data_IF_964577348408
#
_entry.id   IF_964577348408
#
_cell.length_a   1.000
_cell.length_b   1.000
_cell.length_c   1.000
_cell.angle_alpha   90.00
_cell.angle_beta   90.00
_cell.angle_gamma   90.00
#
_symmetry.space_group_name_H-M   'P 1'
#
loop_
_entity.id
_entity.type
_entity.pdbx_description
1 polymer ?
#
# COMPACT_ATOMS: atom_id res chain seq x y z
N UNK A 1 -2.57 43.92 54.29
CA UNK A 1 -2.32 43.64 53.28
C UNK A 1 -1.42 42.99 52.29
N UNK A 2 -1.02 41.95 52.50
CA UNK A 2 0.12 41.17 51.49
C UNK A 2 -0.33 40.51 50.42
N UNK A 3 -0.29 41.49 49.19
CA UNK A 3 -0.17 41.47 47.78
C UNK A 3 0.67 40.20 47.28
N UNK A 4 -0.29 38.74 46.97
CA UNK A 4 0.79 37.89 46.66
C UNK A 4 1.04 38.08 45.13
N UNK A 5 2.17 38.35 44.46
CA UNK A 5 2.63 38.49 43.45
C UNK A 5 2.82 37.08 42.83
N UNK A 6 1.83 36.33 41.81
CA UNK A 6 1.61 35.22 41.15
C UNK A 6 2.78 35.25 39.68
N UNK A 7 4.02 34.83 39.92
CA UNK A 7 5.01 34.88 39.01
C UNK A 7 4.55 33.92 37.94
N UNK A 8 3.88 34.09 37.01
CA UNK A 8 3.87 33.19 35.50
C UNK A 8 4.75 32.61 34.69
N UNK A 9 5.28 31.72 35.22
CA UNK A 9 6.51 31.17 34.30
C UNK A 9 5.98 30.58 32.73
N UNK A 10 5.84 30.80 32.07
CA UNK A 10 5.52 30.37 30.85
C UNK A 10 7.12 29.27 30.15
N UNK A 11 6.74 28.35 30.19
CA UNK A 11 7.43 26.91 30.00
C UNK A 11 7.17 27.24 28.07
N UNK A 12 8.07 28.02 27.26
CA UNK A 12 8.25 27.97 26.22
C UNK A 12 8.57 26.13 25.78
N UNK A 13 7.92 25.68 25.78
CA UNK A 13 7.85 24.50 25.12
C UNK A 13 8.24 24.19 23.69
N UNK A 14 9.50 24.82 22.99
CA UNK A 14 10.34 24.45 22.04
C UNK A 14 9.67 23.38 21.56
N UNK A 15 8.94 23.30 20.54
CA UNK A 15 8.42 22.22 19.45
C UNK A 15 9.64 21.98 18.35
N UNK A 16 10.89 21.27 18.39
CA UNK A 16 11.58 21.59 17.53
C UNK A 16 10.82 20.29 16.64
N UNK A 17 10.21 20.77 15.38
CA UNK A 17 9.36 20.00 14.33
C UNK A 17 10.83 19.73 13.51
N UNK A 18 11.62 18.41 13.57
CA UNK A 18 12.56 17.93 12.96
C UNK A 18 12.26 17.70 12.03
N UNK A 19 12.38 18.64 10.45
CA UNK A 19 12.27 18.23 9.02
C UNK A 19 13.04 17.70 8.70
N UNK A 20 12.42 16.39 8.36
CA UNK A 20 13.74 15.51 8.02
C UNK A 20 13.86 16.08 6.47
N UNK A 21 14.98 15.89 6.06
CA UNK A 21 15.28 16.39 5.00
C UNK A 21 15.47 14.98 3.93
N UNK A 22 14.71 15.18 2.78
CA UNK A 22 14.22 13.60 1.77
C UNK A 22 15.25 13.95 0.92
N UNK A 23 15.97 12.67 0.60
CA UNK A 23 17.06 12.38 -0.62
C UNK A 23 16.95 11.36 -1.33
N UNK A 24 17.09 11.15 -2.71
CA UNK A 24 17.28 10.19 -3.43
C UNK A 24 18.69 9.39 -3.99
N UNK A 25 18.33 8.56 -4.24
CA UNK A 25 19.47 7.87 -4.83
C UNK A 25 19.64 6.80 -5.83
N UNK A 26 19.92 6.45 -7.28
CA UNK A 26 20.30 5.62 -8.39
C UNK A 26 21.07 4.95 -8.10
N UNK A 27 22.07 4.99 -7.05
CA UNK A 27 23.35 4.10 -7.24
C UNK A 27 23.29 3.36 -5.19
N UNK A 28 22.76 4.23 -4.83
CA UNK A 28 23.07 3.73 -3.24
C UNK A 28 24.40 4.87 -2.97
N UNK A 29 25.00 5.69 -3.97
CA UNK A 29 26.44 6.60 -3.50
C UNK A 29 26.10 7.92 -3.27
N UNK A 30 25.55 8.22 -4.19
CA UNK A 30 24.98 9.77 -4.37
C UNK A 30 23.85 10.08 -3.90
N UNK A 31 23.56 10.77 -3.29
CA UNK A 31 22.18 11.69 -2.85
C UNK A 31 21.77 12.72 -3.80
N UNK A 32 20.64 12.58 -4.29
CA UNK A 32 19.83 14.05 -4.94
C UNK A 32 18.77 14.62 -4.42
N UNK A 33 18.42 15.77 -4.84
CA UNK A 33 17.34 16.06 -4.13
C UNK A 33 15.80 15.63 -5.31
N UNK A 34 14.78 15.98 -5.12
CA UNK A 34 13.59 15.08 -5.58
C UNK A 34 13.59 16.12 -6.79
N UNK A 35 13.94 17.17 -6.92
CA UNK A 35 13.87 18.02 -8.16
C UNK A 35 15.22 17.26 -9.22
N UNK A 36 16.37 16.94 -8.64
CA UNK A 36 17.35 16.49 -9.53
C UNK A 36 16.68 15.18 -9.81
N UNK A 37 16.57 14.58 -9.04
CA UNK A 37 16.10 13.06 -9.66
C UNK A 37 14.71 13.30 -10.98
N UNK A 38 13.93 14.01 -11.16
CA UNK A 38 12.88 14.30 -11.84
C UNK A 38 13.19 15.00 -12.68
N UNK A 39 14.60 15.90 -12.98
CA UNK A 39 15.29 16.27 -14.16
C UNK A 39 16.07 15.27 -14.69
N UNK A 40 16.71 14.20 -14.02
CA UNK A 40 17.07 13.38 -14.40
C UNK A 40 16.57 12.56 -15.45
N UNK A 41 15.23 12.16 -14.75
CA UNK A 41 13.80 11.29 -15.78
C UNK A 41 13.14 11.99 -16.60
N UNK A 42 13.16 13.22 -16.78
CA UNK A 42 13.10 14.20 -17.90
C UNK A 42 13.69 14.27 -19.51
N UNK A 43 15.18 14.52 -18.43
CA UNK A 43 15.94 14.44 -19.95
C UNK A 43 16.58 13.03 -20.54
N UNK A 44 16.12 11.92 -19.46
CA UNK A 44 16.42 10.43 -19.95
C UNK A 44 15.01 10.25 -21.30
N UNK A 45 14.21 10.40 -20.58
CA UNK A 45 12.82 10.49 -21.55
C UNK A 45 12.92 11.28 -23.19
N UNK A 46 13.31 12.37 -22.71
CA UNK A 46 13.62 13.35 -23.65
C UNK A 46 14.76 12.75 -25.09
N UNK A 47 15.45 12.02 -24.54
CA UNK A 47 16.78 11.54 -24.97
C UNK A 47 15.72 10.19 -25.88
N UNK A 48 15.15 9.71 -24.97
CA UNK A 48 14.66 8.60 -25.68
C UNK A 48 13.72 8.41 -26.60
N UNK A 49 12.45 9.75 -26.67
CA UNK A 49 11.75 9.93 -27.34
C UNK A 49 12.41 10.32 -29.05
N UNK A 50 13.56 11.00 -28.61
CA UNK A 50 14.07 11.66 -29.90
C UNK A 50 14.69 10.55 -30.58
N UNK A 51 15.36 9.46 -29.85
CA UNK A 51 15.62 8.29 -30.67
C UNK A 51 14.37 7.44 -31.40
N UNK A 52 13.35 7.08 -30.60
CA UNK A 52 12.47 6.12 -31.16
C UNK A 52 11.48 6.79 -31.88
N UNK A 53 11.78 8.06 -31.75
CA UNK A 53 10.44 8.81 -32.88
C UNK A 53 9.14 8.76 -32.42
N UNK A 54 9.19 8.27 -31.21
CA UNK A 54 7.73 8.91 -30.73
C UNK A 54 7.67 8.78 -29.04
N UNK A 55 6.31 9.50 -28.85
CA UNK A 55 6.31 9.97 -27.48
C UNK A 55 6.89 9.11 -26.50
N UNK A 56 7.40 9.60 -25.33
CA UNK A 56 7.39 8.26 -23.72
C UNK A 56 6.81 8.89 -22.77
N UNK A 57 6.66 8.44 -21.49
CA UNK A 57 6.61 8.89 -20.16
C UNK A 57 7.69 8.36 -19.16
N UNK A 58 7.95 9.18 -18.17
CA UNK A 58 8.90 8.43 -17.55
C UNK A 58 8.13 8.33 -16.02
N UNK A 59 8.42 7.36 -15.52
CA UNK A 59 8.06 7.47 -14.41
C UNK A 59 9.22 7.00 -12.60
N UNK A 60 9.32 7.31 -11.80
CA UNK A 60 9.77 7.04 -10.72
C UNK A 60 9.15 6.31 -9.60
N UNK A 61 9.91 5.01 -9.43
CA UNK A 61 9.68 4.04 -8.01
C UNK A 61 10.55 3.94 -7.14
N UNK A 62 10.37 4.14 -6.08
CA UNK A 62 10.84 4.06 -5.10
C UNK A 62 11.18 2.68 -4.79
N UNK A 63 12.19 2.04 -4.58
CA UNK A 63 12.86 0.60 -4.45
C UNK A 63 13.38 -0.09 -2.77
N UNK A 64 13.78 1.45 -2.49
CA UNK A 64 13.94 0.77 -0.88
C UNK A 64 14.04 2.54 0.11
N UNK A 65 13.55 2.44 0.75
CA UNK A 65 13.65 3.83 1.81
C UNK A 65 14.34 3.36 3.18
N UNK A 66 15.79 4.47 3.40
CA UNK A 66 16.43 4.26 4.71
C UNK A 66 16.50 5.82 5.38
N UNK A 67 16.66 5.39 6.59
CA UNK A 67 16.51 6.72 7.32
C UNK A 67 18.33 6.58 7.86
N UNK A 68 19.07 7.66 7.93
CA UNK A 68 20.10 8.06 8.13
C UNK A 68 20.26 9.59 9.10
N UNK A 69 20.51 9.63 10.26
CA UNK A 69 20.34 10.85 11.23
C UNK A 69 19.09 11.42 10.67
N UNK A 70 19.04 12.31 10.10
CA UNK A 70 17.91 13.32 9.89
C UNK A 70 17.78 13.59 8.70
N UNK A 71 18.07 12.35 7.78
CA UNK A 71 17.85 12.35 6.63
C UNK A 71 17.23 11.30 6.10
N UNK A 72 15.63 10.89 5.30
CA UNK A 72 15.38 9.96 4.58
C UNK A 72 15.48 9.85 3.26
N UNK A 73 16.23 8.33 2.78
CA UNK A 73 16.97 8.59 1.49
C UNK A 73 16.45 7.56 0.99
N UNK A 74 15.77 7.24 -0.07
CA UNK A 74 14.85 6.75 -1.35
C UNK A 74 15.86 6.37 -1.95
N UNK A 75 16.21 4.88 -2.23
CA UNK A 75 16.61 4.40 -3.53
C UNK A 75 15.55 4.03 -4.58
N UNK A 76 15.65 5.06 -5.55
CA UNK A 76 14.89 5.14 -6.74
C UNK A 76 15.59 4.21 -8.39
N UNK A 77 14.77 3.71 -8.96
CA UNK A 77 14.74 3.33 -10.37
C UNK A 77 13.93 4.17 -11.18
N UNK A 78 14.40 4.72 -12.38
CA UNK A 78 13.42 5.31 -13.35
C UNK A 78 12.88 3.98 -14.28
N UNK A 79 11.73 4.19 -14.97
CA UNK A 79 10.64 3.34 -15.82
C UNK A 79 10.74 4.00 -16.72
N UNK A 80 10.70 3.56 -18.60
CA UNK A 80 10.60 4.86 -19.48
C UNK A 80 9.40 3.84 -20.17
N UNK A 81 8.46 4.31 -20.53
CA UNK A 81 7.24 3.98 -21.45
C UNK A 81 6.35 4.40 -22.66
N UNK A 82 5.94 4.00 -23.51
CA UNK A 82 4.73 4.57 -24.38
C UNK A 82 4.06 5.08 -23.84
N UNK A 83 3.55 4.62 -22.76
CA UNK A 83 2.32 4.73 -21.76
C UNK A 83 2.58 5.61 -20.88
N UNK A 84 1.44 7.09 -20.02
CA UNK A 84 1.76 7.51 -19.15
C UNK A 84 1.89 7.03 -17.81
N UNK A 85 2.62 6.85 -16.67
CA UNK A 85 2.51 6.07 -15.34
C UNK A 85 1.18 6.00 -14.90
N UNK A 86 0.18 7.48 -14.67
CA UNK A 86 -1.31 6.90 -14.56
C UNK A 86 -1.92 5.36 -15.46
N UNK A 87 -0.99 5.47 -16.47
CA UNK A 87 -1.85 4.53 -17.61
C UNK A 87 -1.13 3.18 -16.94
N UNK A 88 0.15 3.22 -16.71
CA UNK A 88 1.08 2.19 -15.88
C UNK A 88 0.23 1.53 -14.73
N UNK A 89 -0.44 2.05 -14.20
CA UNK A 89 -0.61 1.89 -12.73
C UNK A 89 -2.31 1.83 -13.02
N UNK A 90 -2.46 2.41 -14.34
CA UNK A 90 -4.11 1.71 -14.89
C UNK A 90 -4.24 0.92 -15.84
N UNK A 91 -2.77 0.38 -16.36
CA UNK A 91 -2.56 -0.96 -17.42
C UNK A 91 -2.92 -2.27 -16.95
N UNK A 92 -2.60 -2.22 -15.30
CA UNK A 92 -3.00 -3.69 -14.72
C UNK A 92 -4.56 -4.31 -15.48
N UNK A 93 -4.99 -5.63 -15.04
CA UNK A 93 -6.17 -6.15 -15.08
C UNK A 93 -6.81 -5.27 -14.20
N UNK A 94 -6.68 -4.61 -13.20
CA UNK A 94 -7.78 -3.71 -12.24
C UNK A 94 -7.95 -2.85 -12.80
N UNK A 95 -7.04 -1.98 -13.98
CA UNK A 95 -7.57 -0.43 -14.79
C UNK A 95 -8.80 -0.03 -14.93
N UNK A 96 -9.78 -1.26 -15.54
CA UNK A 96 -10.87 -1.45 -16.16
C UNK A 96 -11.89 -1.03 -14.69
N UNK A 97 -11.59 -1.16 -13.64
CA UNK A 97 -12.55 -1.07 -12.87
C UNK A 97 -12.03 0.23 -11.54
N UNK A 98 -10.95 1.08 -11.94
CA UNK A 98 -10.55 2.50 -11.23
C UNK A 98 -11.92 3.09 -11.58
N UNK A 99 -12.11 3.60 -10.48
CA UNK A 99 -12.98 5.08 -10.22
C UNK A 99 -14.83 4.55 -10.76
N UNK A 100 -15.24 2.64 -10.78
CA UNK A 100 -16.30 2.11 -11.39
C UNK A 100 -16.66 1.02 -9.89
N UNK A 101 -17.80 0.77 -9.63
CA UNK A 101 -18.08 -0.33 -9.27
C UNK A 101 -17.02 -1.74 -9.87
N UNK A 102 -16.80 -2.20 -8.27
CA UNK A 102 -15.62 -3.08 -8.51
C UNK A 102 -16.66 -4.59 -8.84
N UNK A 103 -16.43 -5.40 -9.67
CA UNK A 103 -17.44 -6.54 -9.40
C UNK A 103 -17.51 -7.23 -8.72
N UNK A 104 -19.31 -7.85 -9.09
CA UNK A 104 -20.10 -8.11 -7.72
C UNK A 104 -19.24 -9.92 -7.65
N UNK A 105 -19.27 -10.09 -6.13
CA UNK A 105 -18.91 -11.80 -5.91
C UNK A 105 -19.48 -12.05 -5.44
N UNK A 106 -19.66 -13.85 -5.33
CA UNK A 106 -19.96 -14.78 -4.69
C UNK A 106 -19.40 -16.20 -4.75
N UNK A 107 -18.69 -15.88 -3.05
CA UNK A 107 -17.75 -16.74 -2.53
C UNK A 107 -18.18 -17.15 -1.14
N UNK A 108 -17.45 -18.63 -0.78
CA UNK A 108 -17.26 -18.97 0.36
C UNK A 108 -16.57 -18.66 1.44
N UNK A 109 -16.88 -18.90 2.36
CA UNK A 109 -15.77 -18.25 3.66
C UNK A 109 -15.67 -19.58 4.22
N UNK A 110 -14.58 -19.70 5.54
CA UNK A 110 -13.70 -20.89 5.94
C UNK A 110 -14.87 -22.05 6.77
N UNK A 111 -16.11 -20.97 6.89
CA UNK A 111 -17.42 -21.80 8.01
C UNK A 111 -18.37 -22.24 6.80
N UNK A 112 -17.74 -22.50 5.39
CA UNK A 112 -19.08 -22.92 4.30
C UNK A 112 -20.14 -22.34 4.49
N UNK A 113 -20.05 -20.78 4.41
CA UNK A 113 -21.09 -20.21 4.24
C UNK A 113 -20.75 -19.02 2.97
N UNK A 114 -22.01 -19.05 2.45
CA UNK A 114 -21.88 -18.10 1.34
C UNK A 114 -22.05 -16.82 1.70
N UNK A 115 -20.86 -15.51 1.12
CA UNK A 115 -19.99 -14.20 1.43
C UNK A 115 -20.71 -13.57 -0.15
N UNK A 116 -21.84 -13.09 0.05
CA UNK A 116 -22.36 -12.46 -1.01
C UNK A 116 -21.31 -10.37 -1.14
N UNK A 117 -21.12 -10.18 -2.33
CA UNK A 117 -20.65 -8.73 -2.30
C UNK A 117 -21.54 -7.67 -2.10
N UNK A 118 -22.36 -7.41 -1.65
CA UNK A 118 -23.69 -6.70 -1.65
C UNK A 118 -23.63 -6.47 -0.50
N UNK A 119 -23.05 -7.15 0.62
CA UNK A 119 -23.05 -7.08 2.43
C UNK A 119 -21.80 -6.22 2.69
N UNK A 120 -21.29 -5.38 1.85
CA UNK A 120 -20.10 -4.38 1.75
C UNK A 120 -19.91 -3.47 1.86
N UNK A 121 -21.85 -2.82 1.05
CA UNK A 121 -22.25 -2.19 1.16
C UNK A 121 -22.52 -1.26 2.49
N UNK A 122 -22.30 0.36 2.41
CA UNK A 122 -22.40 1.34 3.27
C UNK A 122 -21.38 1.42 4.08
N UNK A 123 -20.10 0.65 3.98
CA UNK A 123 -19.50 0.55 4.73
C UNK A 123 -17.66 0.70 3.57
N UNK A 124 -16.80 1.31 3.58
CA UNK A 124 -15.05 0.93 3.11
C UNK A 124 -14.88 -0.34 3.29
N UNK A 125 -14.28 -0.73 2.04
CA UNK A 125 -13.64 -2.32 2.34
C UNK A 125 -12.18 -2.07 1.45
N UNK A 126 -11.34 -2.58 2.54
CA UNK A 126 -10.19 -3.25 2.17
C UNK A 126 -10.14 -4.81 1.83
N UNK A 127 -9.80 -5.25 0.26
CA UNK A 127 -9.73 -6.30 -0.07
C UNK A 127 -7.98 -6.71 -0.25
N UNK A 128 -7.87 -7.60 0.56
CA UNK A 128 -6.58 -8.71 0.25
C UNK A 128 -6.14 -9.73 0.03
N UNK A 129 -5.85 -9.96 -1.20
CA UNK A 129 -5.61 -11.10 -2.58
C UNK A 129 -4.25 -11.89 -1.60
N UNK A 130 -4.06 -13.11 -1.59
CA UNK A 130 -3.21 -13.75 -0.44
C UNK A 130 -2.92 -15.07 -1.01
N UNK A 131 -2.35 -16.02 -0.68
CA UNK A 131 -2.12 -17.58 -0.60
C UNK A 131 -0.83 -17.70 0.66
N UNK A 132 -0.82 -18.91 1.04
CA UNK A 132 -0.66 -19.64 2.14
C UNK A 132 1.39 -19.54 1.87
N UNK A 133 1.90 -19.84 0.98
CA UNK A 133 3.09 -19.67 0.30
C UNK A 133 3.60 -18.61 0.16
N UNK A 134 2.81 -17.19 -0.26
CA UNK A 134 2.92 -15.86 -0.19
C UNK A 134 3.99 -15.39 0.73
N UNK A 135 5.71 -15.20 1.07
CA UNK A 135 6.43 -14.76 1.89
C UNK A 135 5.86 -13.32 2.13
N UNK A 136 5.76 -12.14 1.52
CA UNK A 136 5.55 -11.53 1.70
C UNK A 136 4.15 -10.62 2.08
N UNK A 137 3.51 -11.73 2.02
CA UNK A 137 1.94 -12.13 2.53
C UNK A 137 2.01 -11.93 4.07
N UNK A 138 2.30 -13.09 3.95
CA UNK A 138 2.78 -13.69 5.52
C UNK A 138 3.48 -12.25 6.07
N UNK A 139 4.17 -11.95 6.00
CA UNK A 139 5.38 -10.75 6.73
C UNK A 139 4.17 -9.73 7.02
N UNK A 140 2.91 -9.32 6.19
CA UNK A 140 2.43 -8.34 6.06
C UNK A 140 1.00 -8.39 7.22
N UNK A 141 0.47 -9.83 7.41
CA UNK A 141 -0.48 -10.18 8.47
C UNK A 141 -0.47 -9.58 9.65
N UNK A 142 0.87 -9.26 10.50
CA UNK A 142 0.72 -8.85 11.78
C UNK A 142 0.62 -7.40 11.77
N UNK A 143 1.02 -6.83 10.40
CA UNK A 143 0.63 -5.36 10.25
C UNK A 143 -1.07 -5.16 10.18
N UNK A 144 -1.09 -6.09 9.19
CA UNK A 144 -2.51 -5.66 8.71
C UNK A 144 -4.01 -6.28 9.86
N UNK A 145 -3.65 -6.89 10.74
CA UNK A 145 -4.37 -7.38 11.75
C UNK A 145 -4.37 -6.35 12.55
N UNK A 146 -2.98 -5.42 12.99
CA UNK A 146 -3.50 -4.44 14.18
C UNK A 146 -4.16 -2.89 13.53
N UNK A 147 -3.70 -2.71 11.99
CA UNK A 147 -4.61 -2.04 11.17
C UNK A 147 -6.10 -2.14 11.29
N UNK A 148 -6.72 -3.81 10.84
CA UNK A 148 -8.25 -4.27 11.07
C UNK A 148 -8.55 -3.92 12.83
N UNK A 149 -7.66 -3.81 13.66
CA UNK A 149 -8.29 -4.07 14.97
C UNK A 149 -8.30 -2.34 15.49
N UNK A 150 -7.68 -1.78 14.94
CA UNK A 150 -7.88 0.28 15.04
C UNK A 150 -9.16 0.62 14.18
N UNK A 151 -9.43 -0.55 13.12
CA UNK A 151 -10.15 0.49 12.04
C UNK A 151 -11.90 -0.37 12.04
N UNK A 152 -11.95 -1.45 12.41
CA UNK A 152 -12.92 -2.61 12.21
C UNK A 152 -14.43 -1.93 12.52
N UNK A 153 -14.40 -0.90 13.12
CA UNK A 153 -16.00 -0.11 13.23
C UNK A 153 -16.55 0.45 12.27
N UNK A 154 -15.11 0.91 10.87
CA UNK A 154 -15.42 2.08 9.74
C UNK A 154 -14.92 1.31 8.49
N UNK A 155 -14.21 0.39 8.08
CA UNK A 155 -14.02 -0.22 7.62
C UNK A 155 -14.50 -1.87 7.68
N UNK A 156 -14.56 -2.85 5.89
CA UNK A 156 -14.75 -3.76 6.24
C UNK A 156 -13.18 -5.05 5.61
N UNK A 157 -12.79 -5.74 6.26
CA UNK A 157 -11.67 -6.04 5.81
C UNK A 157 -11.61 -7.75 5.66
N UNK A 158 -11.13 -7.92 3.84
CA UNK A 158 -11.32 -9.17 3.44
C UNK A 158 -10.47 -9.77 3.41
N UNK A 159 -9.99 -10.91 2.95
CA UNK A 159 -9.23 -11.72 2.53
C UNK A 159 -9.32 -12.92 1.80
N UNK A 160 -9.30 -12.81 0.56
CA UNK A 160 -9.27 -13.63 -0.47
C UNK A 160 -8.09 -14.49 -0.74
N UNK A 161 -8.56 -15.80 -1.14
CA UNK A 161 -7.59 -16.78 -1.74
C UNK A 161 -8.36 -18.18 -2.46
N UNK A 162 -7.34 -18.13 -3.94
CA UNK A 162 -7.88 -19.02 -4.56
C UNK A 162 -7.59 -20.89 -4.07
N UNK A 163 -6.98 -20.81 -2.81
CA UNK A 163 -6.96 -22.10 -2.45
C UNK A 163 -7.81 -22.39 -1.24
N UNK A 164 -8.09 -24.17 -1.07
CA UNK A 164 -8.94 -24.71 -0.22
C UNK A 164 -9.27 -24.27 0.57
N UNK A 165 -10.03 -24.46 1.65
CA UNK A 165 -10.87 -24.73 3.01
C UNK A 165 -9.83 -25.01 3.92
N UNK A 166 -8.98 -26.38 3.69
CA UNK A 166 -8.32 -27.38 4.32
C UNK A 166 -7.00 -26.67 4.59
N UNK A 167 -6.23 -25.70 3.17
CA UNK A 167 -4.85 -25.53 3.18
C UNK A 167 -4.98 -24.21 4.11
N UNK A 168 -5.85 -22.96 3.86
CA UNK A 168 -6.20 -21.84 4.54
C UNK A 168 -6.27 -22.23 6.29
N UNK A 169 -7.14 -23.35 6.63
CA UNK A 169 -7.46 -23.86 8.21
C UNK A 169 -6.19 -24.01 8.46
N UNK A 170 -5.50 -24.85 7.79
CA UNK A 170 -4.12 -25.25 8.37
C UNK A 170 -2.56 -24.17 8.40
N UNK A 171 -2.93 -22.91 8.01
CA UNK A 171 -2.03 -22.04 7.70
C UNK A 171 -2.45 -21.20 9.18
N UNK A 172 -3.72 -20.76 8.76
CA UNK A 172 -4.50 -19.73 9.96
C UNK A 172 -3.74 -20.28 11.13
N UNK A 173 -3.83 -21.88 12.07
CA UNK A 173 -3.74 -22.10 13.12
C UNK A 173 -2.25 -21.84 13.44
N UNK A 174 -1.12 -21.41 12.42
CA UNK A 174 0.53 -21.32 12.47
C UNK A 174 0.44 -19.78 12.02
N UNK A 175 -0.46 -18.72 11.35
CA UNK A 175 0.26 -17.50 10.91
C UNK A 175 -1.30 -16.95 11.27
N UNK A 176 -1.40 -16.26 12.23
CA UNK A 176 -3.24 -15.51 12.67
C UNK A 176 -3.22 -14.30 11.52
N UNK A 177 -4.40 -14.28 11.09
CA UNK A 177 -4.96 -13.56 10.13
C UNK A 177 -6.53 -13.28 10.34
N UNK A 178 -6.77 -12.01 10.56
CA UNK A 178 -7.78 -11.97 10.96
C UNK A 178 -9.10 -11.55 10.25
N UNK A 179 -8.61 -11.44 9.12
CA UNK A 179 -9.83 -10.42 7.87
C UNK A 179 -10.71 -11.63 8.09
N UNK A 180 -11.93 -11.36 6.98
CA UNK A 180 -12.76 -12.75 6.72
C UNK A 180 -12.52 -12.68 5.67
N UNK A 181 -12.19 -14.45 5.71
CA UNK A 181 -11.52 -14.87 5.29
C UNK A 181 -12.38 -15.90 3.87
N UNK A 182 -12.44 -15.47 2.53
CA UNK A 182 -12.84 -16.01 1.60
C UNK A 182 -12.27 -16.92 0.63
N UNK A 183 -12.63 -18.47 0.14
CA UNK A 183 -11.51 -19.28 -0.44
C UNK A 183 -11.96 -19.58 -1.73
N UNK A 184 -11.45 -20.85 -2.08
CA UNK A 184 -11.60 -21.30 -3.72
C UNK A 184 -12.31 -20.30 -4.77
N UNK A 185 -11.31 -19.06 -4.54
CA UNK A 185 -11.77 -18.08 -5.50
C UNK A 185 -11.25 -17.87 -6.86
N UNK A 186 -10.65 -19.16 -7.06
CA UNK A 186 -9.78 -19.21 -8.33
C UNK A 186 -10.32 -18.78 -9.35
N UNK A 187 -11.73 -18.98 -9.96
CA UNK A 187 -12.25 -18.24 -11.26
C UNK A 187 -12.72 -16.83 -11.11
N UNK A 188 -12.85 -16.32 -9.72
CA UNK A 188 -12.73 -14.79 -9.20
C UNK A 188 -11.28 -14.02 -9.63
N UNK A 189 -10.41 -15.24 -9.08
CA UNK A 189 -8.82 -14.63 -9.31
C UNK A 189 -8.64 -14.47 -10.64
N UNK A 190 -8.95 -15.29 -11.81
CA UNK A 190 -8.83 -15.03 -12.72
C UNK A 190 -9.61 -14.21 -13.24
N UNK A 191 -10.57 -14.11 -13.50
CA UNK A 191 -11.74 -12.73 -14.05
C UNK A 191 -10.97 -12.04 -13.78
N UNK A 192 -10.12 -11.08 -12.53
CA UNK A 192 -9.76 -10.08 -12.12
C UNK A 192 -8.08 -9.80 -12.84
N UNK A 193 -7.69 -11.27 -13.17
CA UNK A 193 -6.37 -11.48 -14.16
C UNK A 193 -5.14 -11.18 -12.81
N UNK A 194 -5.68 -12.02 -11.28
CA UNK A 194 -4.95 -11.42 -10.36
C UNK A 194 -3.73 -12.27 -10.47
N UNK A 195 -2.58 -11.86 -10.78
CA UNK A 195 -0.86 -12.75 -10.92
C UNK A 195 -0.06 -12.06 -9.74
N UNK A 196 -0.30 -11.03 -9.53
CA UNK A 196 1.05 -10.44 -8.15
C UNK A 196 0.19 -10.59 -7.09
N UNK A 197 1.30 -11.04 -5.84
CA UNK A 197 0.65 -10.97 -4.60
C UNK A 197 2.14 -10.45 -3.43
N UNK A 198 1.39 -9.78 -2.30
CA UNK A 198 -0.25 -9.63 -2.17
C UNK A 198 -0.57 -8.37 -2.83
N UNK A 199 -1.93 -8.19 -3.06
CA UNK A 199 -2.90 -7.05 -3.87
C UNK A 199 -3.66 -6.61 -2.69
N UNK A 200 -3.55 -5.14 -2.83
CA UNK A 200 -4.55 -4.67 -1.55
C UNK A 200 -5.16 -3.53 -2.50
N UNK A 201 -7.16 -4.01 -2.71
CA UNK A 201 -7.50 -3.22 -3.35
C UNK A 201 -8.27 -2.00 -2.07
N UNK A 202 -9.10 -0.97 -2.49
CA UNK A 202 -9.32 -0.22 -1.70
C UNK A 202 -10.86 0.25 -2.30
N UNK A 203 -11.93 -0.12 -1.76
CA UNK A 203 -13.30 0.09 -2.25
C UNK A 203 -14.05 0.90 -1.36
N UNK A 204 -14.89 2.06 -1.66
CA UNK A 204 -15.41 2.79 -0.88
C UNK A 204 -17.15 2.58 -0.72
N UNK A 205 -17.55 3.09 -0.06
CA UNK A 205 -19.21 2.96 0.85
C UNK A 205 -20.23 2.32 0.15
N UNK A 206 -19.62 2.64 -1.55
CA UNK A 206 -20.22 2.48 -2.66
C UNK A 206 -20.01 1.05 -3.24
N UNK A 207 -18.84 0.35 -3.00
CA UNK A 207 -18.36 -0.73 -3.59
C UNK A 207 -17.32 -0.07 -5.25
N UNK A 208 -17.16 1.34 -4.82
CA UNK A 208 -16.56 1.94 -6.21
C UNK A 208 -14.54 1.47 -5.78
N UNK A 209 -14.05 1.35 -6.43
CA UNK A 209 -12.64 0.88 -6.36
C UNK A 209 -11.97 2.12 -6.50
N UNK A 210 -11.47 2.49 -5.67
CA UNK A 210 -10.52 3.87 -5.61
C UNK A 210 -9.06 3.46 -5.39
N UNK A 211 -8.71 2.66 -4.83
CA UNK A 211 -7.29 2.40 -4.82
C UNK A 211 -6.84 0.65 -4.56
N UNK A 212 -5.81 0.61 -5.77
CA UNK A 212 -5.42 -0.71 -5.50
C UNK A 212 -3.27 -0.83 -5.39
N UNK A 213 -3.52 -1.33 -4.46
CA UNK A 213 -1.88 -1.42 -3.99
C UNK A 213 -1.37 -2.90 -3.80
N UNK A 214 0.04 -2.83 -4.08
CA UNK A 214 0.77 -4.09 -3.66
C UNK A 214 1.01 -4.30 -2.19
N UNK A 215 2.09 -4.88 -1.47
CA UNK A 215 2.40 -5.45 -0.35
C UNK A 215 2.70 -3.87 0.73
N UNK A 216 2.72 -4.24 1.91
CA UNK A 216 3.48 -3.13 2.22
C UNK A 216 4.72 -3.51 2.41
N UNK A 217 5.68 -2.10 1.95
CA UNK A 217 7.04 -2.28 1.64
C UNK A 217 7.95 -2.63 2.85
N UNK A 218 8.89 -3.23 2.35
CA UNK A 218 10.28 -3.94 3.62
C UNK A 218 11.15 -2.43 3.71
N UNK A 219 11.07 -1.88 4.97
CA UNK A 219 12.44 -0.90 5.21
C UNK A 219 13.84 -1.41 6.30
N UNK A 220 14.38 -0.64 6.15
CA UNK A 220 15.62 -0.91 6.06
C UNK A 220 15.94 0.48 7.58
N UNK A 221 16.41 0.71 8.52
CA UNK A 221 17.02 1.33 9.30
C UNK A 221 18.04 1.24 9.23
N UNK A 222 19.09 2.64 10.00
CA UNK A 222 20.35 2.36 9.72
C UNK A 222 20.70 1.55 11.40
N UNK A 223 21.65 0.48 10.98
CA UNK A 223 21.72 0.07 11.80
C UNK A 223 20.81 -1.68 12.40
N UNK A 224 19.74 -1.29 11.83
CA UNK A 224 18.67 -2.80 11.45
C UNK A 224 18.47 -3.58 10.67
N UNK A 225 17.81 -4.97 10.71
CA UNK A 225 17.60 -5.97 9.55
C UNK A 225 16.44 -4.95 8.95
N UNK A 226 16.19 -5.91 7.46
CA UNK A 226 15.10 -5.16 6.64
C UNK A 226 14.22 -6.05 7.66
N UNK A 227 13.03 -4.62 7.61
CA UNK A 227 11.81 -5.17 8.70
C UNK A 227 10.38 -4.78 7.74
N UNK A 228 9.20 -5.32 7.69
CA UNK A 228 8.67 -4.98 7.24
C UNK A 228 7.58 -3.66 7.82
N UNK A 229 7.59 -2.66 6.64
CA UNK A 229 7.18 -1.50 6.90
C UNK A 229 5.68 -1.09 7.96
N UNK A 230 5.40 0.14 8.26
CA UNK A 230 3.87 0.34 9.62
C UNK A 230 2.97 -0.09 9.12
N UNK A 231 2.75 -0.07 7.45
CA UNK A 231 1.75 0.13 6.27
C UNK A 231 0.97 1.67 6.37
N UNK A 232 1.92 2.55 6.69
CA UNK A 232 1.21 4.02 6.48
C UNK A 232 0.67 4.26 5.53
N UNK A 233 1.00 4.08 4.22
CA UNK A 233 0.13 4.20 3.11
C UNK A 233 -1.29 3.54 3.21
N UNK A 234 -1.43 2.19 3.60
CA UNK A 234 -2.64 1.70 3.72
C UNK A 234 -3.78 2.77 4.55
N UNK A 235 -2.90 2.75 6.02
CA UNK A 235 -3.59 3.90 6.87
C UNK A 235 -4.28 5.06 6.18
N UNK A 236 -3.33 6.06 5.30
CA UNK A 236 -3.24 6.92 5.02
C UNK A 236 -5.06 7.18 3.93
N UNK A 237 -4.76 6.06 3.21
CA UNK A 237 -5.58 5.61 2.31
C UNK A 237 -7.53 5.37 3.32
N UNK A 238 -7.03 4.71 4.19
CA UNK A 238 -8.18 4.42 5.36
C UNK A 238 -9.08 5.55 5.72
N UNK A 239 -8.25 6.29 6.52
CA UNK A 239 -8.63 7.71 6.97
C UNK A 239 -8.81 8.54 5.39
N UNK A 240 -8.72 8.57 4.44
CA UNK A 240 -9.64 8.99 3.26
C UNK A 240 -10.34 8.72 2.90
N UNK A 241 -11.14 7.28 2.82
CA UNK A 241 -12.25 6.53 2.16
C UNK A 241 -13.07 6.47 3.74
N UNK A 242 -12.91 6.54 4.84
CA UNK A 242 -13.55 6.83 5.89
C UNK A 242 -14.69 7.86 6.46
#
# INVERSE_FOLDING_TARGET
MKILTLSLVLLLISINSYCQTEYYTTDGKNRITKSEAEEMLTKQVDKMTKILGKQLFGSLTIENTETKNDSIISKISFAISDKKKDNLINSGPLSEFKDKKFPKFDLNTLSDKNFNSEKLKGKPTMINFWFTKCAPCIDEMPILNKIKEKYKEDFNFIAITYEKEEDVKNFLKKHPFDFEHLINAENFTDQLEIKAYPMNLFLDKNGVLKYVKGGIPYVKLEGEELKMGEGNEIIEIIEKLK
#
